data_IF_287959127933
#
_entry.id   IF_287959127933
#
_cell.length_a   1.000
_cell.length_b   1.000
_cell.length_c   1.000
_cell.angle_alpha   90.00
_cell.angle_beta   90.00
_cell.angle_gamma   90.00
#
_symmetry.space_group_name_H-M   'P 1'
#
loop_
_entity.id
_entity.type
_entity.pdbx_description
1 polymer ?
#
# COMPACT_ATOMS: atom_id res chain seq x y z
N UNK A 1 -14.75 -20.98 -17.11
CA UNK A 1 -15.07 -20.17 -18.29
C UNK A 1 -14.55 -18.74 -17.78
N UNK A 2 -13.53 -18.27 -18.88
CA UNK A 2 -13.13 -17.00 -18.99
C UNK A 2 -13.81 -15.97 -20.05
N UNK A 3 -14.22 -14.64 -19.40
CA UNK A 3 -15.38 -13.92 -20.07
C UNK A 3 -14.28 -12.71 -20.53
N UNK A 4 -13.71 -12.25 -21.50
CA UNK A 4 -12.61 -10.83 -21.57
C UNK A 4 -13.41 -10.36 -21.85
N UNK A 5 -13.70 -8.84 -21.53
CA UNK A 5 -14.26 -7.40 -21.85
C UNK A 5 -13.74 -6.96 -22.21
N UNK A 6 -13.97 -5.91 -23.63
CA UNK A 6 -13.29 -5.26 -24.55
C UNK A 6 -13.69 -3.60 -24.21
N UNK A 7 -12.53 -2.75 -24.49
CA UNK A 7 -13.34 -1.48 -24.41
C UNK A 7 -13.75 -1.45 -25.75
N UNK A 8 -14.56 0.16 -25.86
CA UNK A 8 -15.04 0.36 -27.29
C UNK A 8 -13.94 1.34 -27.91
N UNK A 9 -12.95 2.29 -26.69
CA UNK A 9 -12.10 2.77 -27.50
C UNK A 9 -10.47 2.12 -27.27
N UNK A 10 -9.94 2.35 -28.36
CA UNK A 10 -8.59 2.33 -28.22
C UNK A 10 -8.02 3.20 -26.98
N UNK A 11 -7.03 2.84 -26.66
CA UNK A 11 -6.22 3.66 -24.96
C UNK A 11 -5.87 4.82 -25.50
N UNK A 12 -5.36 5.91 -24.59
CA UNK A 12 -4.85 5.32 -23.06
C UNK A 12 -6.67 5.29 -22.44
N UNK A 13 -6.52 4.03 -21.87
CA UNK A 13 -7.76 3.95 -20.42
C UNK A 13 -6.96 4.19 -19.20
N UNK A 14 -7.61 3.86 -18.26
CA UNK A 14 -7.00 3.36 -16.65
C UNK A 14 -7.76 1.87 -16.68
N UNK A 15 -7.52 2.01 -15.05
CA UNK A 15 -7.78 0.84 -14.27
C UNK A 15 -9.10 0.81 -14.20
N UNK A 16 -9.63 1.95 -13.38
CA UNK A 16 -10.66 2.04 -13.70
C UNK A 16 -12.05 2.19 -14.09
N UNK A 17 -11.21 2.88 -15.46
CA UNK A 17 -12.46 2.48 -16.87
C UNK A 17 -12.70 1.12 -17.16
N UNK A 18 -11.58 0.19 -16.88
CA UNK A 18 -11.50 -1.44 -17.15
C UNK A 18 -12.55 -2.11 -16.38
N UNK A 19 -12.22 -1.80 -15.28
CA UNK A 19 -13.10 -2.06 -13.80
C UNK A 19 -14.77 -1.56 -13.97
N UNK A 20 -14.83 -0.48 -14.11
CA UNK A 20 -16.09 -0.27 -14.64
C UNK A 20 -16.76 -0.49 -16.10
N UNK A 21 -16.47 -1.18 -17.04
CA UNK A 21 -16.76 -2.02 -18.37
C UNK A 21 -16.95 -3.35 -17.50
N UNK A 22 -15.77 -4.12 -17.16
CA UNK A 22 -16.15 -5.25 -16.71
C UNK A 22 -17.39 -5.01 -15.41
N UNK A 23 -17.71 -4.35 -14.52
CA UNK A 23 -18.78 -3.86 -13.81
C UNK A 23 -20.49 -4.37 -14.39
N UNK A 24 -20.32 -3.24 -15.71
CA UNK A 24 -21.15 -3.21 -16.47
C UNK A 24 -21.73 -4.80 -17.37
N UNK A 25 -20.24 -4.98 -17.78
CA UNK A 25 -20.67 -6.21 -18.23
C UNK A 25 -20.75 -7.55 -17.37
N UNK A 26 -20.91 -7.36 -16.22
CA UNK A 26 -21.60 -8.25 -15.68
C UNK A 26 -23.11 -7.98 -14.90
N UNK A 27 -23.19 -6.99 -14.77
CA UNK A 27 -24.67 -6.53 -14.50
C UNK A 27 -25.70 -7.05 -15.93
N UNK A 28 -25.28 -6.66 -17.28
CA UNK A 28 -25.35 -7.14 -18.49
C UNK A 28 -25.29 -8.91 -18.55
N UNK A 29 -24.24 -9.81 -18.02
CA UNK A 29 -24.82 -11.25 -18.10
C UNK A 29 -25.71 -10.91 -16.67
N UNK A 30 -25.48 -10.73 -15.78
CA UNK A 30 -26.51 -11.01 -14.61
C UNK A 30 -27.89 -11.12 -15.11
N UNK A 31 -28.43 -10.14 -15.82
CA UNK A 31 -29.41 -9.76 -16.55
C UNK A 31 -29.99 -10.69 -17.85
N UNK A 32 -28.97 -11.16 -18.82
CA UNK A 32 -29.37 -12.03 -19.46
C UNK A 32 -29.41 -13.38 -19.29
N UNK A 33 -28.84 -13.72 -17.91
CA UNK A 33 -29.60 -15.46 -17.51
C UNK A 33 -29.56 -15.69 -16.13
N UNK A 34 -30.34 -14.21 -15.50
CA UNK A 34 -31.63 -14.33 -14.83
C UNK A 34 -30.45 -14.53 -13.04
N UNK A 35 -29.66 -14.48 -12.88
CA UNK A 35 -28.79 -14.58 -11.67
C UNK A 35 -28.37 -13.18 -11.45
N UNK A 36 -27.87 -13.72 -10.21
CA UNK A 36 -26.93 -12.48 -9.35
C UNK A 36 -26.01 -13.01 -8.81
N UNK A 37 -24.84 -11.98 -8.88
CA UNK A 37 -23.55 -12.19 -8.46
C UNK A 37 -23.33 -12.04 -7.06
N UNK A 38 -22.99 -12.42 -6.25
CA UNK A 38 -23.01 -11.96 -4.57
C UNK A 38 -21.80 -11.27 -4.30
N UNK A 39 -20.47 -10.93 -4.85
CA UNK A 39 -19.51 -10.44 -4.79
C UNK A 39 -18.66 -10.27 -6.29
N UNK A 40 -17.89 -9.45 -5.68
CA UNK A 40 -17.03 -8.42 -7.05
C UNK A 40 -15.65 -9.16 -6.16
N UNK A 41 -14.83 -9.85 -6.69
CA UNK A 41 -13.46 -10.04 -6.39
C UNK A 41 -12.84 -9.38 -7.17
N UNK A 42 -11.51 -8.86 -6.70
CA UNK A 42 -10.59 -7.88 -7.48
C UNK A 42 -9.01 -8.16 -7.51
N UNK A 43 -8.19 -8.84 -8.42
CA UNK A 43 -6.78 -8.95 -8.52
C UNK A 43 -6.16 -8.87 -10.02
N UNK A 44 -5.19 -8.27 -9.61
CA UNK A 44 -4.19 -8.45 -10.23
C UNK A 44 -3.71 -9.13 -12.04
N UNK A 45 -3.51 -9.10 -12.63
CA UNK A 45 -2.80 -10.21 -14.09
C UNK A 45 -1.62 -10.62 -13.20
N UNK A 46 -0.76 -10.16 -12.55
CA UNK A 46 0.34 -10.54 -11.78
C UNK A 46 -0.10 -11.64 -10.65
N UNK A 47 -1.10 -11.37 -9.90
CA UNK A 47 -1.37 -11.92 -8.53
C UNK A 47 -1.24 -13.69 -8.60
N UNK A 48 -1.00 -13.48 -7.53
CA UNK A 48 -1.16 -15.27 -7.22
C UNK A 48 -1.91 -15.00 -5.98
N UNK A 49 -3.39 -15.34 -6.28
CA UNK A 49 -4.72 -15.69 -5.32
C UNK A 49 -4.60 -16.83 -4.47
N UNK A 50 -4.81 -16.49 -3.36
CA UNK A 50 -4.89 -17.54 -2.11
C UNK A 50 -6.11 -18.83 -2.46
N UNK A 51 -5.63 -19.72 -2.61
CA UNK A 51 -6.99 -21.19 -3.08
C UNK A 51 -7.97 -21.16 -1.69
N UNK A 52 -7.74 -20.78 -0.59
CA UNK A 52 -9.06 -20.35 0.03
C UNK A 52 -9.55 -18.88 0.00
N UNK A 53 -9.68 -17.88 -0.83
CA UNK A 53 -9.52 -16.94 -0.54
C UNK A 53 -11.17 -16.61 -0.99
N UNK A 54 -11.47 -17.08 -1.54
CA UNK A 54 -13.18 -17.31 -2.50
C UNK A 54 -14.06 -17.92 -1.00
N UNK A 55 -13.88 -18.70 -0.08
CA UNK A 55 -14.04 -19.49 1.04
C UNK A 55 -14.61 -17.94 2.00
N UNK A 56 -13.44 -17.61 2.40
CA UNK A 56 -13.54 -16.40 2.96
C UNK A 56 -14.50 -15.12 2.35
N UNK A 57 -14.11 -15.18 1.47
CA UNK A 57 -15.08 -13.91 0.81
C UNK A 57 -16.83 -14.73 0.67
N UNK A 58 -17.31 -15.70 0.39
CA UNK A 58 -18.16 -16.08 0.34
C UNK A 58 -18.69 -16.04 2.07
N UNK A 59 -17.69 -16.77 3.01
CA UNK A 59 -18.49 -16.42 4.44
C UNK A 59 -18.80 -15.20 4.49
N UNK A 60 -17.89 -13.89 4.86
CA UNK A 60 -18.18 -12.71 5.29
C UNK A 60 -19.12 -11.92 4.58
N UNK A 61 -19.18 -11.97 3.47
CA UNK A 61 -19.48 -11.66 2.27
C UNK A 61 -21.11 -12.21 2.08
N UNK A 62 -21.06 -13.05 1.99
CA UNK A 62 -22.67 -14.21 1.24
C UNK A 62 -23.34 -14.21 3.04
N UNK A 63 -23.00 -14.27 3.95
CA UNK A 63 -23.67 -14.11 4.99
C UNK A 63 -24.08 -12.53 5.37
N UNK A 64 -23.62 -11.54 4.34
CA UNK A 64 -24.23 -9.91 4.44
C UNK A 64 -23.82 -9.18 6.08
N UNK A 65 -22.42 -10.18 6.43
CA UNK A 65 -21.52 -9.23 7.67
C UNK A 65 -20.97 -8.17 7.04
N UNK A 66 -20.17 -7.91 6.08
CA UNK A 66 -19.21 -7.37 5.32
C UNK A 66 -19.82 -7.02 3.60
N UNK A 67 -19.51 -5.84 3.71
CA UNK A 67 -19.29 -5.13 2.32
C UNK A 67 -18.59 -5.02 1.27
N UNK A 68 -17.33 -5.10 2.53
CA UNK A 68 -16.05 -5.32 1.77
C UNK A 68 -15.07 -6.29 2.63
N UNK A 69 -14.26 -6.95 1.90
CA UNK A 69 -12.76 -7.50 2.75
C UNK A 69 -11.74 -7.62 1.91
N UNK A 70 -10.73 -6.97 2.60
CA UNK A 70 -9.33 -7.21 2.63
C UNK A 70 -8.78 -8.40 2.92
N UNK A 71 -7.82 -9.28 1.89
CA UNK A 71 -7.03 -9.64 2.42
C UNK A 71 -5.84 -9.18 2.58
N UNK A 72 -4.37 -9.65 3.59
CA UNK A 72 -3.30 -9.08 3.29
C UNK A 72 -2.70 -9.29 1.92
N UNK A 73 -1.95 -8.96 1.77
CA UNK A 73 -1.32 -8.76 0.28
C UNK A 73 0.26 -9.05 1.10
N UNK A 74 1.24 -9.92 0.37
CA UNK A 74 2.18 -10.33 0.77
C UNK A 74 3.09 -10.11 -0.38
N UNK A 75 4.13 -9.55 -0.71
CA UNK A 75 5.29 -9.65 -1.89
C UNK A 75 6.21 -10.50 -1.48
N UNK A 76 6.44 -11.34 -3.04
CA UNK A 76 7.02 -12.43 -2.67
C UNK A 76 8.34 -12.24 -2.61
N UNK A 77 9.45 -12.81 -1.68
CA UNK A 77 10.78 -12.57 -1.68
C UNK A 77 11.61 -12.45 -2.85
N UNK A 78 12.77 -11.69 -2.75
CA UNK A 78 13.52 -11.40 -3.86
C UNK A 78 14.74 -11.94 -3.60
N UNK A 79 16.07 -12.14 -4.24
CA UNK A 79 17.31 -12.31 -3.78
C UNK A 79 17.68 -11.14 -2.64
N UNK A 80 18.85 -11.45 -1.83
CA UNK A 80 18.94 -10.72 -0.90
C UNK A 80 20.04 -9.26 -1.00
N UNK A 81 20.22 -9.51 -2.08
CA UNK A 81 21.11 -8.07 -2.79
C UNK A 81 19.86 -7.18 -3.85
N UNK A 82 18.81 -7.51 -4.07
CA UNK A 82 17.95 -6.78 -4.53
C UNK A 82 17.28 -5.82 -3.17
N UNK A 83 17.69 -4.88 -2.89
CA UNK A 83 17.34 -4.18 -2.03
C UNK A 83 15.87 -3.58 -2.01
N UNK A 84 15.83 -2.75 -3.48
CA UNK A 84 14.39 -2.03 -3.80
C UNK A 84 13.37 -3.40 -4.22
N UNK A 85 13.36 -4.33 -4.29
CA UNK A 85 12.79 -5.13 -3.83
C UNK A 85 12.18 -5.84 -2.93
N UNK A 86 13.32 -5.81 -1.92
CA UNK A 86 12.83 -6.53 -0.79
C UNK A 86 12.42 -5.41 0.52
N UNK A 87 12.58 -3.54 0.00
CA UNK A 87 11.58 -2.92 1.07
C UNK A 87 10.02 -3.29 0.76
N UNK A 88 9.83 -3.87 0.14
CA UNK A 88 8.31 -3.63 -0.27
C UNK A 88 7.75 -4.90 1.01
N UNK A 89 8.51 -6.26 1.05
CA UNK A 89 8.75 -7.05 2.29
C UNK A 89 8.65 -6.47 3.40
N UNK A 90 9.20 -5.91 3.51
CA UNK A 90 9.41 -5.27 4.73
C UNK A 90 8.36 -3.74 5.29
N UNK A 91 7.60 -3.21 4.58
CA UNK A 91 6.69 -2.06 4.48
C UNK A 91 5.38 -3.08 4.60
N UNK A 92 4.86 -4.06 3.32
CA UNK A 92 4.30 -4.88 3.90
C UNK A 92 3.60 -5.58 5.23
N UNK A 93 5.25 -6.57 5.33
CA UNK A 93 4.83 -7.40 6.71
C UNK A 93 4.34 -6.11 7.86
N UNK A 94 4.99 -5.09 7.99
CA UNK A 94 4.79 -3.99 9.32
C UNK A 94 3.37 -3.80 9.04
N UNK A 95 3.05 -2.93 7.67
CA UNK A 95 1.80 -2.91 7.60
C UNK A 95 0.46 -3.02 7.73
N UNK A 96 0.60 -4.93 7.08
CA UNK A 96 -0.85 -5.82 7.26
C UNK A 96 -0.26 -6.46 8.58
N UNK A 97 0.28 -6.47 9.46
CA UNK A 97 0.28 -6.91 10.64
C UNK A 97 0.07 -6.20 11.57
N UNK A 98 0.38 -4.92 11.32
CA UNK A 98 0.34 -3.74 12.30
C UNK A 98 -0.45 -2.82 12.05
N UNK A 99 -0.21 -2.23 11.13
CA UNK A 99 -0.89 -0.86 11.07
C UNK A 99 -2.09 -0.95 10.85
N UNK A 100 -2.77 -1.90 9.22
CA UNK A 100 -3.93 -2.32 9.10
C UNK A 100 -4.61 -2.60 10.43
N UNK A 101 -4.41 -3.86 10.75
CA UNK A 101 -5.16 -4.16 11.83
C UNK A 101 -5.85 -2.75 13.29
N UNK A 102 -4.81 -2.00 13.90
CA UNK A 102 -4.98 -0.65 14.97
C UNK A 102 -6.26 0.17 13.68
N UNK A 103 -5.70 0.11 12.01
CA UNK A 103 -6.76 1.38 12.15
C UNK A 103 -8.13 0.40 11.95
N UNK A 104 -8.30 -0.67 11.15
CA UNK A 104 -9.58 -0.79 11.28
C UNK A 104 -10.12 -1.16 13.01
N UNK A 105 -9.26 -1.52 13.67
CA UNK A 105 -9.95 -1.32 15.40
C UNK A 105 -10.37 0.07 15.69
N UNK A 106 -9.41 0.96 15.28
CA UNK A 106 -10.26 2.46 15.78
C UNK A 106 -10.64 3.24 14.47
N UNK A 107 -11.20 2.93 13.58
CA UNK A 107 -11.92 3.40 12.44
C UNK A 107 -13.41 2.68 11.79
N UNK A 108 -13.49 1.42 12.65
CA UNK A 108 -14.48 0.29 11.88
C UNK A 108 -14.10 0.18 10.22
N UNK A 109 -12.88 0.76 9.57
CA UNK A 109 -12.40 0.54 8.53
C UNK A 109 -11.24 0.48 7.95
N UNK A 110 -11.13 -0.12 6.66
CA UNK A 110 -9.58 -0.25 6.29
C UNK A 110 -9.66 0.08 4.57
N UNK A 111 -8.39 0.45 4.02
CA UNK A 111 -8.70 0.75 2.69
C UNK A 111 -8.60 -0.26 1.59
N UNK A 112 -8.69 -0.11 0.62
CA UNK A 112 -8.21 -1.35 -0.19
C UNK A 112 -7.26 -1.46 -1.18
N UNK A 113 -6.91 -2.25 -1.46
CA UNK A 113 -4.88 -2.31 -2.30
C UNK A 113 -5.43 -2.75 -3.70
N UNK A 114 -6.70 -2.90 -4.04
CA UNK A 114 -6.82 -3.15 -5.28
C UNK A 114 -7.09 -4.18 -5.93
N UNK A 115 -6.67 -5.43 -4.98
CA UNK A 115 -5.73 -6.77 -5.05
C UNK A 115 -6.10 -7.69 -4.03
N UNK A 116 -6.83 -8.75 -3.95
CA UNK A 116 -6.78 -9.52 -3.06
C UNK A 116 -7.90 -9.26 -1.87
N UNK A 117 -8.99 -8.28 -2.66
CA UNK A 117 -10.15 -7.60 -2.26
C UNK A 117 -11.48 -8.24 -2.80
N UNK A 118 -12.45 -8.25 -1.70
CA UNK A 118 -14.06 -8.35 -2.44
C UNK A 118 -14.94 -7.31 -1.97
N UNK A 119 -15.35 -7.37 -3.10
CA UNK A 119 -16.97 -6.29 -2.66
C UNK A 119 -18.22 -6.73 -3.31
N UNK A 120 -19.16 -6.21 -2.09
CA UNK A 120 -20.54 -6.88 -2.01
C UNK A 120 -21.40 -6.53 -3.17
N UNK A 121 -22.01 -6.91 -3.75
CA UNK A 121 -23.41 -6.62 -4.81
C UNK A 121 -23.92 -5.40 -4.59
N UNK A 122 -24.08 -5.03 -3.07
CA UNK A 122 -24.92 -3.70 -2.54
C UNK A 122 -23.77 -2.60 -2.52
N UNK A 123 -22.46 -2.63 -2.17
CA UNK A 123 -21.45 -2.03 -1.87
C UNK A 123 -20.98 -1.26 -3.62
N UNK A 124 -20.98 -2.03 -4.78
CA UNK A 124 -20.68 -1.65 -5.65
C UNK A 124 -21.54 -0.71 -6.58
N UNK A 125 -22.71 -1.31 -6.48
CA UNK A 125 -24.06 -1.02 -6.54
C UNK A 125 -24.48 0.49 -6.29
N UNK A 126 -24.23 0.64 -4.81
CA UNK A 126 -24.50 1.72 -3.86
C UNK A 126 -23.17 2.96 -4.21
N UNK A 127 -22.10 2.55 -4.30
CA UNK A 127 -20.83 3.54 -4.57
C UNK A 127 -21.42 3.59 -6.48
N UNK A 128 -21.91 3.02 -7.25
CA UNK A 128 -22.19 3.56 -8.52
C UNK A 128 -23.03 4.60 -8.38
N UNK A 129 -24.37 4.18 -7.53
CA UNK A 129 -25.60 5.42 -7.73
C UNK A 129 -24.94 6.92 -7.07
N UNK A 130 -23.95 7.02 -6.75
CA UNK A 130 -23.37 8.35 -6.70
C UNK A 130 -22.46 9.03 -7.81
N UNK A 131 -22.03 7.93 -9.05
CA UNK A 131 -21.36 8.42 -10.25
C UNK A 131 -21.51 7.72 -11.68
N UNK A 132 -23.25 8.48 -11.56
CA UNK A 132 -23.89 8.15 -12.99
C UNK A 132 -23.53 6.58 -13.38
N UNK A 133 -23.79 5.47 -12.53
CA UNK A 133 -23.57 3.87 -12.86
C UNK A 133 -21.91 3.29 -12.61
N UNK A 134 -21.10 4.29 -12.37
CA UNK A 134 -19.80 4.00 -12.64
C UNK A 134 -19.08 3.60 -10.59
N UNK A 135 -18.79 2.59 -10.03
CA UNK A 135 -18.67 2.59 -8.81
C UNK A 135 -16.87 2.88 -8.82
N UNK A 136 -16.33 2.82 -9.61
CA UNK A 136 -14.60 3.48 -9.77
C UNK A 136 -14.66 4.99 -10.09
N UNK A 137 -13.75 5.55 -9.78
CA UNK A 137 -13.45 6.89 -10.22
C UNK A 137 -12.59 6.85 -11.55
N UNK A 138 -12.86 6.82 -12.88
CA UNK A 138 -11.89 6.90 -13.68
C UNK A 138 -10.69 7.86 -13.64
N UNK A 139 -10.95 8.85 -12.88
CA UNK A 139 -9.89 10.31 -13.23
C UNK A 139 -9.20 10.27 -11.82
N UNK A 140 -9.29 8.93 -10.63
CA UNK A 140 -8.12 8.80 -9.63
C UNK A 140 -7.12 7.71 -9.94
N UNK A 141 -6.17 8.11 -9.54
CA UNK A 141 -4.96 7.08 -9.81
C UNK A 141 -4.94 5.92 -8.96
N UNK A 142 -5.56 6.23 -7.96
CA UNK A 142 -5.84 4.96 -6.72
C UNK A 142 -7.84 4.85 -6.47
N UNK A 143 -7.89 4.45 -7.33
CA UNK A 143 -9.31 4.42 -7.61
C UNK A 143 -10.08 3.07 -6.40
N UNK A 144 -9.13 2.22 -6.17
CA UNK A 144 -9.44 1.50 -5.06
C UNK A 144 -9.34 2.00 -3.59
N UNK A 145 -8.14 2.91 -3.33
CA UNK A 145 -8.38 3.83 -2.00
C UNK A 145 -9.61 4.55 -2.09
N UNK A 146 -9.63 5.11 -2.75
CA UNK A 146 -11.29 5.74 -3.09
C UNK A 146 -12.12 5.18 -2.59
N UNK A 147 -12.68 4.45 -3.56
CA UNK A 147 -14.15 3.98 -3.56
C UNK A 147 -13.86 2.91 -1.96
N UNK A 148 -12.38 2.37 -1.03
CA UNK A 148 -13.13 2.00 0.32
C UNK A 148 -13.25 2.91 1.27
N UNK A 149 -12.61 4.42 0.69
CA UNK A 149 -12.90 5.45 1.79
C UNK A 149 -14.71 5.84 1.44
N UNK A 150 -14.71 5.69 0.23
CA UNK A 150 -16.16 6.42 0.11
C UNK A 150 -17.32 5.18 0.95
N UNK A 151 -16.74 4.21 0.40
CA UNK A 151 -17.84 2.92 1.06
C UNK A 151 -18.09 3.14 2.73
N UNK A 152 -16.92 3.69 3.49
CA UNK A 152 -17.06 3.95 4.59
C UNK A 152 -18.17 5.20 4.88
N UNK A 153 -17.86 5.89 4.00
CA UNK A 153 -18.92 7.17 3.87
C UNK A 153 -20.49 7.18 3.93
N UNK A 154 -20.77 5.82 3.19
CA UNK A 154 -21.99 5.40 2.73
C UNK A 154 -22.64 3.94 4.18
N UNK A 155 -21.75 4.08 5.15
CA UNK A 155 -22.16 3.47 6.24
C UNK A 155 -21.66 2.02 5.79
N UNK A 156 -21.24 1.44 5.06
CA UNK A 156 -20.74 0.22 5.00
C UNK A 156 -20.03 -0.15 5.68
N UNK A 157 -19.60 -1.83 6.19
CA UNK A 157 -18.81 -2.31 6.66
C UNK A 157 -17.57 -3.12 5.98
N UNK A 158 -16.42 -2.62 6.42
CA UNK A 158 -15.54 -3.49 5.79
C UNK A 158 -14.30 -4.59 6.56
N UNK A 159 -13.84 -5.13 6.28
CA UNK A 159 -12.44 -6.43 7.08
C UNK A 159 -12.08 -5.91 6.37
N UNK A 160 -10.59 -6.17 7.43
CA UNK A 160 -9.19 -6.45 7.53
C UNK A 160 -9.16 -7.83 7.87
N UNK A 161 -8.99 -8.92 6.74
CA UNK A 161 -9.43 -10.22 7.32
C UNK A 161 -8.06 -11.19 7.52
N UNK A 162 -7.85 -11.64 8.72
CA UNK A 162 -5.99 -12.45 8.89
C UNK A 162 -6.23 -13.67 9.51
N UNK A 163 -6.84 -14.41 8.75
CA UNK A 163 -6.85 -15.75 9.14
C UNK A 163 -5.68 -16.73 8.86
N UNK A 164 -5.07 -17.81 9.24
CA UNK A 164 -4.52 -18.94 8.98
C UNK A 164 -5.28 -19.90 7.97
N UNK A 165 -5.52 -20.19 7.03
CA UNK A 165 -6.16 -21.58 5.79
C UNK A 165 -6.01 -22.82 7.20
N UNK A 166 -4.83 -23.34 7.43
CA UNK A 166 -4.97 -24.47 8.76
C UNK A 166 -3.69 -23.61 9.71
N UNK A 167 -3.92 -24.37 10.83
CA UNK A 167 -3.04 -24.55 11.70
C UNK A 167 -1.73 -25.36 11.46
N UNK A 168 -1.36 -25.88 10.61
CA UNK A 168 0.17 -25.91 10.35
C UNK A 168 0.44 -24.80 9.25
N UNK A 169 -0.34 -23.97 8.51
CA UNK A 169 -0.10 -22.44 7.57
C UNK A 169 0.41 -21.74 8.89
N UNK A 170 2.17 -20.93 8.79
CA UNK A 170 2.46 -20.30 9.48
C UNK A 170 2.00 -18.69 9.12
N UNK A 171 1.23 -18.51 8.25
CA UNK A 171 1.46 -17.35 7.85
C UNK A 171 -0.09 -17.06 7.48
N UNK A 172 -0.70 -15.69 7.71
CA UNK A 172 -2.16 -15.94 6.80
C UNK A 172 -1.84 -15.77 5.72
N UNK A 173 -3.63 -15.90 5.30
CA UNK A 173 -3.89 -16.13 4.13
C UNK A 173 -4.18 -14.79 2.82
N UNK A 174 -2.93 -14.65 1.92
CA UNK A 174 -2.58 -13.49 1.21
C UNK A 174 -2.48 -13.60 0.02
N UNK A 175 -2.88 -12.63 -0.61
CA UNK A 175 -2.34 -12.08 -2.24
C UNK A 175 -1.01 -12.35 -2.25
N UNK A 176 -0.34 -12.71 -3.37
CA UNK A 176 1.31 -13.02 -3.80
C UNK A 176 1.11 -12.20 -4.47
N UNK A 177 2.29 -11.27 -4.51
CA UNK A 177 2.80 -11.03 -6.37
C UNK A 177 4.40 -10.40 -6.10
N UNK A 178 5.01 -10.39 -7.36
CA UNK A 178 6.36 -10.04 -7.82
C UNK A 178 6.16 -7.85 -7.70
N UNK A 179 6.81 -7.22 -6.62
CA UNK A 179 6.56 -6.26 -6.79
C UNK A 179 8.08 -5.30 -7.21
N UNK A 180 8.05 -4.72 -7.53
CA UNK A 180 9.08 -3.92 -8.66
C UNK A 180 10.55 -3.99 -7.59
N UNK A 181 11.62 -4.52 -8.76
CA UNK A 181 12.83 -4.45 -8.00
C UNK A 181 13.84 -3.70 -8.23
N UNK A 182 13.42 -2.59 -9.50
CA UNK A 182 14.55 -1.72 -10.09
C UNK A 182 13.80 -0.08 -9.10
N UNK A 183 14.77 0.81 -8.98
CA UNK A 183 14.98 1.92 -8.55
C UNK A 183 13.70 2.67 -8.74
N UNK A 184 13.53 2.63 -10.61
CA UNK A 184 12.89 3.59 -10.92
C UNK A 184 11.23 2.83 -11.52
N UNK A 185 11.23 2.07 -11.53
CA UNK A 185 10.20 1.28 -11.18
C UNK A 185 9.17 2.00 -9.85
N UNK A 186 10.00 1.23 -8.88
CA UNK A 186 9.31 1.31 -7.69
C UNK A 186 9.07 3.27 -7.00
N UNK A 187 9.95 3.65 -7.75
CA UNK A 187 9.34 4.93 -7.33
C UNK A 187 8.43 5.59 -8.63
N UNK A 188 7.98 4.61 -9.97
CA UNK A 188 7.36 5.13 -10.32
C UNK A 188 5.16 4.81 -9.91
N UNK A 189 6.04 3.56 -9.39
CA UNK A 189 4.50 2.89 -8.49
C UNK A 189 4.40 3.80 -7.38
N UNK A 190 5.10 3.90 -6.55
CA UNK A 190 4.89 5.14 -5.13
C UNK A 190 4.36 6.35 -5.14
N UNK A 191 4.97 6.47 -6.72
CA UNK A 191 4.47 8.45 -6.58
C UNK A 191 3.16 8.33 -6.76
N UNK A 192 3.03 7.22 -7.78
CA UNK A 192 1.06 7.00 -8.27
C UNK A 192 0.45 6.88 -6.61
N UNK A 193 0.92 6.17 -5.51
CA UNK A 193 -0.07 5.70 -4.66
C UNK A 193 0.10 6.87 -3.87
N UNK A 194 1.28 7.88 -3.71
CA UNK A 194 1.33 9.46 -3.09
C UNK A 194 0.67 9.95 -3.49
N UNK A 195 0.84 10.22 -4.86
CA UNK A 195 -0.10 11.02 -5.72
C UNK A 195 -1.42 10.89 -5.36
N UNK A 196 -1.98 9.41 -5.87
CA UNK A 196 -3.56 8.68 -5.24
C UNK A 196 -4.03 9.37 -3.72
N UNK A 197 -3.08 8.96 -3.12
CA UNK A 197 -4.19 9.03 -1.69
C UNK A 197 -3.56 10.27 -0.61
N UNK A 198 -2.14 10.81 -1.47
CA UNK A 198 -1.69 12.24 -0.26
C UNK A 198 -2.79 13.48 -0.90
N UNK A 199 -2.58 13.80 -2.26
CA UNK A 199 -2.77 14.73 -2.75
C UNK A 199 -4.49 14.97 -3.74
N UNK A 200 -4.57 13.51 -4.68
CA UNK A 200 -6.09 13.47 -5.25
C UNK A 200 -6.98 13.05 -4.07
N UNK A 201 -6.79 12.70 -3.14
CA UNK A 201 -7.18 11.90 -1.80
C UNK A 201 -7.68 13.03 -1.23
N UNK A 202 -6.49 14.15 -0.82
CA UNK A 202 -7.31 14.96 -0.19
C UNK A 202 -8.31 16.22 -1.11
N UNK A 203 -8.07 16.10 -1.93
CA UNK A 203 -9.22 17.26 -3.08
C UNK A 203 -10.39 16.03 -3.04
N UNK A 204 -10.43 14.97 -3.95
CA UNK A 204 -12.07 14.12 -3.75
C UNK A 204 -12.32 13.78 -2.45
N UNK A 205 -11.77 13.61 -1.00
CA UNK A 205 -12.41 13.25 -0.12
C UNK A 205 -11.85 13.92 0.98
N UNK A 206 -11.25 15.10 1.59
CA UNK A 206 -10.92 16.12 2.20
C UNK A 206 -10.68 15.05 3.58
N UNK A 207 -10.62 15.71 4.80
CA UNK A 207 -10.76 15.17 5.96
C UNK A 207 -12.03 15.44 6.68
N UNK A 208 -12.80 14.08 6.09
CA UNK A 208 -14.13 13.89 6.78
C UNK A 208 -13.80 12.48 7.27
N UNK A 209 -15.18 12.18 8.20
CA UNK A 209 -15.08 11.09 9.68
C UNK A 209 -14.58 12.04 10.84
N UNK A 210 -14.60 11.09 11.58
CA UNK A 210 -14.19 11.56 13.46
C UNK A 210 -13.20 11.74 13.42
N UNK A 211 -12.34 11.90 14.67
CA UNK A 211 -11.37 12.04 15.38
C UNK A 211 -10.46 10.67 14.88
N UNK A 212 -10.25 9.90 14.73
CA UNK A 212 -9.66 8.59 14.34
C UNK A 212 -9.40 8.40 12.82
N UNK A 213 -10.12 8.33 11.79
CA UNK A 213 -10.45 8.78 10.53
C UNK A 213 -9.28 9.72 10.03
N UNK A 214 -9.72 11.07 10.43
CA UNK A 214 -8.70 12.36 10.41
C UNK A 214 -7.56 11.87 10.75
N UNK A 215 -7.08 11.22 12.06
CA UNK A 215 -6.15 11.11 12.24
C UNK A 215 -4.75 9.84 11.25
N UNK A 216 -5.81 8.77 10.64
CA UNK A 216 -5.46 7.88 9.62
C UNK A 216 -5.55 8.76 8.00
N UNK A 217 -5.69 9.76 8.18
CA UNK A 217 -6.03 10.45 6.83
C UNK A 217 -4.88 11.75 7.35
N UNK A 218 -4.20 11.49 8.07
CA UNK A 218 -2.78 12.71 8.22
C UNK A 218 -1.82 11.72 8.57
N UNK A 219 -2.07 10.32 8.72
CA UNK A 219 -0.74 9.37 8.70
C UNK A 219 -0.72 9.35 7.53
N UNK A 220 -1.49 8.72 6.39
CA UNK A 220 -1.52 8.05 5.25
C UNK A 220 -0.71 9.25 4.38
N UNK A 221 -1.26 10.80 4.37
CA UNK A 221 -0.83 11.74 3.41
C UNK A 221 0.63 12.31 4.09
N UNK A 222 1.15 12.00 5.08
CA UNK A 222 2.14 12.69 5.95
C UNK A 222 3.82 12.24 5.25
N UNK A 223 3.60 11.01 4.80
CA UNK A 223 4.76 10.38 4.06
C UNK A 223 5.05 11.47 2.92
N UNK A 224 4.02 12.36 2.22
CA UNK A 224 4.76 13.52 1.62
C UNK A 224 5.40 14.19 1.53
N UNK A 225 5.58 14.60 3.23
CA UNK A 225 6.30 15.48 3.60
C UNK A 225 7.47 15.13 4.63
N UNK A 226 7.40 14.04 5.08
CA UNK A 226 8.41 13.18 6.30
C UNK A 226 9.30 12.55 5.46
N UNK A 227 8.93 12.27 3.98
CA UNK A 227 10.07 11.89 3.18
C UNK A 227 11.27 12.12 3.11
N UNK A 228 10.91 14.22 2.57
CA UNK A 228 11.96 14.88 2.82
C UNK A 228 12.73 15.15 4.09
N UNK A 229 11.95 15.29 5.29
CA UNK A 229 12.90 15.27 6.65
C UNK A 229 13.78 14.32 6.79
N UNK A 230 13.33 13.18 6.47
CA UNK A 230 14.56 12.30 7.12
C UNK A 230 15.90 11.94 5.69
N UNK A 231 15.39 12.53 4.55
CA UNK A 231 16.46 13.09 3.82
C UNK A 231 17.38 13.93 4.38
N UNK A 232 17.23 15.05 4.90
CA UNK A 232 17.59 15.88 5.09
C UNK A 232 17.87 15.57 6.43
N UNK A 233 17.54 14.83 7.37
CA UNK A 233 18.18 14.67 8.61
C UNK A 233 19.95 13.04 7.88
N UNK A 234 19.29 12.67 6.75
CA UNK A 234 20.68 12.05 6.64
C UNK A 234 22.03 13.11 6.31
N UNK A 235 21.20 14.11 5.58
CA UNK A 235 22.66 14.62 4.99
C UNK A 235 23.28 15.44 6.40
N UNK A 236 22.17 15.76 7.42
CA UNK A 236 22.57 16.42 8.66
C UNK A 236 23.90 15.24 9.39
N UNK A 237 23.33 14.21 9.29
CA UNK A 237 24.09 12.96 10.59
C UNK A 237 25.39 12.95 9.36
N UNK A 238 25.38 12.84 7.86
CA UNK A 238 26.77 12.25 7.65
C UNK A 238 27.60 13.24 7.67
N UNK A 239 27.58 14.94 7.58
CA UNK A 239 28.19 15.77 7.85
C UNK A 239 28.63 15.82 9.51
N UNK A 240 27.67 15.50 10.13
CA UNK A 240 28.08 15.61 11.55
C UNK A 240 29.11 14.13 11.86
N UNK A 241 28.83 13.21 11.23
CA UNK A 241 30.20 12.07 11.30
C UNK A 241 31.38 12.32 10.42
N UNK A 242 31.17 13.19 9.77
CA UNK A 242 32.76 13.89 8.90
C UNK A 242 33.00 14.54 9.25
N UNK A 243 32.27 15.24 10.06
CA UNK A 243 33.17 16.49 11.07
C UNK A 243 33.79 16.00 12.39
N UNK A 244 32.93 15.20 12.99
CA UNK A 244 33.50 14.16 14.38
C UNK A 244 35.58 13.53 13.62
N UNK A 245 34.71 12.69 12.46
CA UNK A 245 35.89 11.60 11.76
C UNK A 245 37.13 12.65 11.55
N UNK A 246 36.62 14.24 10.82
CA UNK A 246 37.95 14.76 10.76
C UNK A 246 38.69 15.09 12.17
N UNK A 247 38.41 15.93 12.97
CA UNK A 247 38.36 16.10 14.25
C UNK A 247 39.64 14.94 14.85
N UNK A 248 38.73 13.54 14.67
CA UNK A 248 39.52 12.24 15.19
C UNK A 248 41.16 11.86 14.38
N UNK A 249 40.58 12.18 12.92
CA UNK A 249 41.87 11.90 12.06
C UNK A 249 42.92 12.73 11.58
N UNK A 250 42.56 14.04 11.44
CA UNK A 250 43.29 15.60 11.04
C UNK A 250 43.93 16.10 12.22
N UNK A 251 45.03 15.58 12.16
CA UNK A 251 46.29 17.01 13.10
C UNK A 251 45.64 17.80 12.65
N UNK A 252 45.54 18.51 13.29
CA UNK A 252 45.54 20.08 13.48
C UNK A 252 44.04 20.63 12.94
N UNK A 253 43.01 19.52 12.69
CA UNK A 253 41.76 20.47 12.40
C UNK A 253 41.27 20.49 14.22
N UNK A 254 40.35 21.97 13.92
CA UNK A 254 39.62 22.42 14.82
C UNK A 254 38.84 21.76 15.52
N UNK A 255 38.99 21.42 16.97
CA UNK A 255 38.10 20.33 17.83
C UNK A 255 36.33 20.80 17.26
N UNK A 256 35.54 19.85 17.12
CA UNK A 256 33.88 19.92 16.77
C UNK A 256 33.50 19.57 18.13
N UNK A 257 33.14 21.32 18.39
CA UNK A 257 32.25 21.57 19.80
C UNK A 257 31.12 20.35 19.86
N UNK A 258 30.97 19.65 20.80
CA UNK A 258 29.75 19.19 21.36
C UNK A 258 28.31 19.61 21.47
N UNK A 259 27.88 19.23 20.08
CA UNK A 259 26.19 19.53 20.09
C UNK A 259 25.36 19.10 21.00
N UNK A 260 25.55 18.66 21.82
CA UNK A 260 24.67 17.75 22.49
C UNK A 260 25.31 17.71 24.08
N UNK A 261 24.47 18.59 24.86
CA UNK A 261 25.16 18.45 26.73
C UNK A 261 24.46 17.50 26.99
N UNK A 262 25.22 16.83 27.93
CA UNK A 262 24.36 15.83 28.89
C UNK A 262 23.59 16.15 29.92
N UNK A 263 22.06 15.75 29.74
CA UNK A 263 21.62 16.19 30.61
C UNK A 263 20.64 17.50 30.53
N UNK A 264 20.70 17.68 29.02
CA UNK A 264 19.87 19.05 28.48
C UNK A 264 18.66 18.39 27.36
N UNK A 265 18.02 19.59 27.99
CA UNK A 265 16.52 18.79 27.04
C UNK A 265 16.73 18.31 25.48
N UNK A 266 17.61 18.57 24.96
CA UNK A 266 18.26 18.31 23.45
C UNK A 266 18.28 16.70 23.72
N UNK A 267 19.48 16.36 24.56
CA UNK A 267 19.75 14.97 25.00
C UNK A 267 18.63 14.09 25.57
N UNK A 268 17.27 14.79 26.12
CA UNK A 268 16.52 14.04 26.09
C UNK A 268 15.75 13.26 25.35
N UNK A 269 15.30 14.66 24.28
CA UNK A 269 14.78 14.72 22.97
C UNK A 269 15.23 13.37 22.13
N UNK A 270 16.82 13.41 22.06
CA UNK A 270 17.34 12.40 21.04
C UNK A 270 17.63 10.93 22.16
N UNK A 271 17.78 11.04 23.00
CA UNK A 271 17.57 9.50 23.77
C UNK A 271 15.96 8.87 23.83
N UNK A 272 14.95 9.79 23.87
CA UNK A 272 13.49 9.33 23.87
C UNK A 272 13.63 9.01 22.17
N UNK A 273 14.23 9.76 20.89
CA UNK A 273 14.00 9.51 19.99
C UNK A 273 14.47 8.15 19.67
N UNK A 274 15.40 8.01 19.66
CA UNK A 274 16.54 6.64 19.66
C UNK A 274 15.15 5.36 20.21
N UNK A 275 15.31 5.62 21.32
CA UNK A 275 14.07 4.55 22.27
C UNK A 275 12.87 4.31 20.80
N UNK A 276 12.13 5.37 20.66
CA UNK A 276 11.13 5.00 19.39
C UNK A 276 11.50 4.66 18.12
N UNK A 277 12.76 5.09 17.78
CA UNK A 277 13.51 4.57 16.53
C UNK A 277 13.60 2.83 17.13
N UNK A 278 14.35 2.34 18.08
CA UNK A 278 14.57 1.23 17.95
C UNK A 278 13.37 0.55 18.19
N UNK A 279 12.56 1.04 19.02
CA UNK A 279 10.89 0.47 19.31
C UNK A 279 10.38 0.01 17.76
N UNK A 280 10.64 1.00 16.53
CA UNK A 280 9.85 1.05 15.21
C UNK A 280 10.92 -0.53 14.65
N UNK A 281 11.97 0.16 15.00
CA UNK A 281 13.07 -1.32 14.19
C UNK A 281 12.56 -2.84 14.16
N UNK A 282 12.53 -2.68 15.70
CA UNK A 282 12.24 -4.18 16.41
C UNK A 282 11.22 -4.62 15.75
N UNK A 283 9.62 -3.73 16.23
CA UNK A 283 8.15 -4.35 15.56
C UNK A 283 8.44 -4.45 13.97
N UNK A 284 9.31 -3.87 13.33
CA UNK A 284 9.51 -4.22 11.68
C UNK A 284 10.33 -5.67 12.00
N UNK A 285 11.21 -5.75 12.76
CA UNK A 285 12.14 -6.98 12.21
C UNK A 285 11.02 -8.25 12.79
N UNK A 286 10.01 -7.94 13.89
CA UNK A 286 9.22 -8.99 13.92
C UNK A 286 8.70 -8.90 13.29
N UNK A 287 7.66 -8.11 12.91
CA UNK A 287 6.70 -8.60 11.45
C UNK A 287 7.41 -9.22 10.15
N UNK A 288 8.24 -8.73 9.90
CA UNK A 288 9.07 -9.25 8.64
C UNK A 288 9.63 -10.71 9.00
N UNK A 289 10.12 -10.99 10.19
CA UNK A 289 10.56 -12.40 10.79
C UNK A 289 9.48 -13.38 10.70
N UNK A 290 8.44 -12.91 11.34
CA UNK A 290 7.12 -13.85 11.22
C UNK A 290 6.70 -14.42 10.02
N UNK A 291 6.81 -13.23 9.01
CA UNK A 291 6.33 -13.65 7.39
C UNK A 291 7.14 -14.22 6.31
N UNK A 292 8.55 -13.74 6.75
CA UNK A 292 9.84 -14.39 5.84
C UNK A 292 11.11 -14.91 6.81
N UNK A 293 11.19 -15.13 7.63
CA UNK A 293 12.17 -15.67 8.55
C UNK A 293 13.07 -14.56 8.87
N UNK A 294 14.08 -14.79 9.61
CA UNK A 294 14.99 -14.20 10.43
C UNK A 294 16.05 -13.54 9.46
N UNK A 295 17.08 -14.06 8.16
CA UNK A 295 17.68 -13.32 7.35
C UNK A 295 16.90 -12.24 6.83
N UNK A 296 15.33 -12.13 6.69
CA UNK A 296 14.68 -11.24 6.03
C UNK A 296 14.62 -10.29 7.54
N UNK A 297 14.37 -10.57 8.06
CA UNK A 297 14.59 -9.66 9.49
C UNK A 297 15.57 -8.78 9.70
N UNK A 298 16.60 -9.32 9.44
CA UNK A 298 17.66 -8.56 9.44
C UNK A 298 18.07 -7.87 8.68
N UNK A 299 17.64 -8.12 7.52
CA UNK A 299 17.74 -7.57 6.28
C UNK A 299 16.65 -5.79 6.07
N UNK A 300 15.73 -6.43 7.16
CA UNK A 300 15.23 -5.22 7.07
C UNK A 300 15.43 -3.87 7.70
N UNK A 301 16.63 -4.01 8.79
CA UNK A 301 17.15 -3.00 8.99
C UNK A 301 18.31 -1.70 8.56
N UNK A 302 18.99 -2.49 7.23
CA UNK A 302 19.49 -1.59 6.63
C UNK A 302 18.57 -1.39 5.31
N UNK A 303 17.50 -2.19 4.91
CA UNK A 303 16.58 -1.73 4.01
C UNK A 303 16.04 -0.58 4.59
N UNK A 304 16.15 0.16 5.67
CA UNK A 304 15.02 1.07 6.25
C UNK A 304 15.53 2.34 4.91
N UNK A 305 17.08 2.58 5.07
CA UNK A 305 17.59 3.50 4.12
C UNK A 305 17.12 3.62 2.69
N UNK A 306 17.45 2.10 2.20
CA UNK A 306 16.48 2.06 1.08
C UNK A 306 15.34 2.49 0.73
N UNK A 307 14.03 2.00 1.64
CA UNK A 307 13.40 2.57 1.48
C UNK A 307 12.83 4.31 1.55
N UNK A 308 13.87 4.71 2.70
CA UNK A 308 13.39 6.26 2.71
C UNK A 308 13.89 6.83 1.65
N UNK A 309 15.64 6.52 0.49
CA UNK A 309 15.22 7.40 -0.30
C UNK A 309 14.40 7.16 -1.66
N UNK A 310 13.62 5.81 -1.71
CA UNK A 310 12.74 5.29 -2.79
C UNK A 310 11.62 6.24 -2.36
N UNK A 311 11.25 6.83 -0.87
CA UNK A 311 9.65 7.50 -0.51
C UNK A 311 10.30 8.73 -0.89
N UNK A 312 11.11 9.10 -0.93
CA UNK A 312 11.96 10.61 -1.01
C UNK A 312 11.89 10.56 -2.46
N UNK A 313 12.30 9.85 -3.70
CA UNK A 313 12.58 10.24 -4.71
C UNK A 313 10.82 10.10 -5.64
N UNK A 314 10.51 9.50 -5.05
CA UNK A 314 8.93 8.70 -5.48
C UNK A 314 7.66 10.52 -4.94
N UNK A 315 7.93 10.88 -3.74
CA UNK A 315 7.21 12.15 -3.12
C UNK A 315 8.27 13.11 -3.94
N UNK A 316 8.87 13.72 -4.16
CA UNK A 316 9.54 14.55 -4.97
C UNK A 316 8.45 14.45 -6.47
N UNK A 317 8.67 12.84 -7.22
CA UNK A 317 7.76 12.55 -8.32
C UNK A 317 6.18 12.96 -8.51
N UNK A 318 5.78 12.44 -6.89
CA UNK A 318 4.29 12.83 -6.98
C UNK A 318 4.08 14.21 -7.07
N UNK A 319 4.58 15.04 -6.57
CA UNK A 319 4.36 16.53 -6.18
C UNK A 319 4.67 17.25 -7.24
N UNK A 320 6.00 16.96 -8.49
CA UNK A 320 6.34 17.10 -9.54
C UNK A 320 5.01 17.25 -10.90
N UNK A 321 4.39 15.83 -10.59
CA UNK A 321 3.50 15.17 -11.36
C UNK A 321 2.34 16.35 -11.32
N UNK A 322 2.27 16.22 -9.69
CA UNK A 322 0.86 17.08 -9.46
C UNK A 322 0.97 18.57 -9.91
N UNK A 323 1.61 19.49 -9.74
CA UNK A 323 2.53 20.82 -9.53
C UNK A 323 1.98 20.65 -11.32
N UNK A 324 2.57 20.28 -12.22
CA UNK A 324 2.46 20.02 -13.32
C UNK A 324 1.35 19.98 -14.34
N UNK A 325 0.62 19.27 -13.84
CA UNK A 325 -1.24 18.47 -13.91
C UNK A 325 -1.87 19.93 -14.20
N UNK A 326 -1.70 20.50 -12.24
CA UNK A 326 -2.65 21.32 -12.15
C UNK A 326 -1.99 22.75 -12.36
N UNK A 327 -0.81 22.96 -12.93
CA UNK A 327 -0.50 24.38 -14.09
C UNK A 327 -0.92 24.07 -15.70
N UNK A 328 -0.78 22.33 -16.11
CA UNK A 328 -1.57 22.18 -17.45
C UNK A 328 -2.74 22.47 -17.16
N UNK A 329 -3.82 22.33 -16.57
CA UNK A 329 -5.22 22.39 -16.72
C UNK A 329 -5.08 20.59 -17.12
N UNK A 330 -4.57 19.79 -16.84
CA UNK A 330 -4.77 18.33 -17.46
C UNK A 330 -4.76 17.51 -16.40
N UNK A 331 -5.51 16.29 -16.50
CA UNK A 331 -5.60 15.05 -15.88
C UNK A 331 -4.71 14.34 -15.58
N UNK A 332 -4.34 13.97 -14.29
CA UNK A 332 -3.40 12.92 -14.06
C UNK A 332 -3.33 11.68 -14.68
N UNK A 333 -2.38 11.37 -15.50
CA UNK A 333 -2.35 10.40 -16.16
C UNK A 333 -1.88 8.97 -15.43
N UNK A 334 -2.87 8.08 -15.46
CA UNK A 334 -1.93 6.92 -15.06
C UNK A 334 -0.87 6.26 -15.79
N UNK A 335 -0.20 5.65 -15.12
CA UNK A 335 1.11 4.84 -15.23
C UNK A 335 1.30 3.97 -14.63
N UNK A 336 1.02 2.73 -15.60
CA UNK A 336 0.95 1.16 -15.12
C UNK A 336 2.64 0.48 -14.88
N UNK A 337 2.86 0.70 -13.49
CA UNK A 337 4.49 0.15 -13.40
C UNK A 337 4.52 -1.71 -14.07
N UNK A 338 5.27 -1.89 -14.60
CA UNK A 338 5.54 -2.94 -15.04
C UNK A 338 5.83 -4.07 -14.26
N UNK A 339 4.79 -5.32 -13.52
CA UNK A 339 5.53 -5.99 -12.69
C UNK A 339 6.33 -7.57 -13.33
N UNK A 340 6.25 -8.60 -12.69
CA UNK A 340 7.12 -9.29 -13.37
C UNK A 340 6.29 -10.56 -12.55
N UNK A 341 5.91 -11.34 -13.49
CA UNK A 341 4.79 -12.67 -13.79
C UNK A 341 5.70 -13.79 -13.03
N UNK A 342 4.66 -14.21 -11.84
CA UNK A 342 5.24 -15.57 -11.08
C UNK A 342 5.65 -16.19 -12.53
N UNK A 343 6.35 -17.47 -12.45
CA UNK A 343 6.47 -17.91 -13.31
C UNK A 343 5.48 -19.28 -12.79
N UNK A 344 4.77 -19.79 -13.32
CA UNK A 344 3.58 -20.73 -13.97
C UNK A 344 3.61 -21.80 -12.82
N UNK A 345 2.93 -22.17 -11.95
CA UNK A 345 3.36 -23.52 -11.26
C UNK A 345 3.28 -24.49 -11.86
N UNK A 346 4.44 -25.57 -12.00
CA UNK A 346 4.01 -26.56 -12.63
C UNK A 346 2.45 -27.22 -12.31
N UNK A 347 1.90 -27.77 -12.99
CA UNK A 347 0.46 -28.62 -12.87
C UNK A 347 1.31 -29.66 -12.35
N UNK A 348 0.97 -29.59 -11.03
CA UNK A 348 0.77 -30.60 -9.87
C UNK A 348 -0.51 -31.28 -10.39
N UNK A 349 -0.54 -32.59 -10.98
CA UNK A 349 -2.06 -33.19 -11.73
C UNK A 349 -3.04 -33.13 -10.31
N UNK A 350 -4.22 -33.15 -10.92
CA UNK A 350 -5.18 -33.36 -9.89
C UNK A 350 -5.58 -34.70 -9.51
N UNK A 351 -5.09 -34.16 -8.06
CA UNK A 351 -6.17 -36.20 -7.80
C UNK A 351 -7.01 -35.14 -6.29
N UNK A 352 -8.60 -35.54 -7.03
CA UNK A 352 -9.88 -34.81 -6.41
C UNK A 352 -9.78 -35.22 -4.56
#
# INVERSE_FOLDING_TARGET
YLLPVRLARAGPTTKADCLNAIYRATLDFERANGLRFAAYVLHDAEDIADPLELRVFDHLIGRKDKDMVQLPVAPLPRAWHQWVGGHYCDEFAESHAKDLVVRECLTGGVPSAGVGCAFSRRALRLAGQQQNGQPFNAASVTEDYELALRLRHLGLKSAFVRINGSPARRHPLATREFFPARFGDAVRQKSRWLLGIALQGWENIGWRGGFWQRYMLARDRKGLFTSHINVLAYFIAVNIILLFLADWLLAGFPRFPGFVEAGSPTACLLTANLFFLTNRVFQRMLCVGRLYGLGQALLSVPRLAVANVVNFAAALRAIRLYCRARRQGRPLRWDKTAHEMPAAPARHGAGF
#
